data_IF_166208745318
#
_entry.id   IF_166208745318
#
_cell.length_a   1.000
_cell.length_b   1.000
_cell.length_c   1.000
_cell.angle_alpha   90.00
_cell.angle_beta   90.00
_cell.angle_gamma   90.00
#
_symmetry.space_group_name_H-M   'P 1'
#
loop_
_entity.id
_entity.type
_entity.pdbx_description
1 polymer ?
#
# COMPACT_ATOMS: atom_id res chain seq x y z
N UNK A 1 21.20 7.88 1.76
CA UNK A 1 19.76 9.02 0.94
C UNK A 1 18.57 8.16 0.21
N UNK A 2 17.54 8.43 0.78
CA UNK A 2 16.29 7.87 -0.06
C UNK A 2 16.00 9.07 -0.89
N UNK A 3 16.44 8.68 -2.29
CA UNK A 3 15.66 9.22 -3.94
C UNK A 3 14.35 9.04 -3.45
N UNK A 4 13.60 10.42 -3.30
CA UNK A 4 12.07 10.13 -3.28
C UNK A 4 11.38 9.63 -4.85
N UNK A 5 11.02 8.60 -5.07
CA UNK A 5 10.70 7.94 -6.40
C UNK A 5 9.13 8.78 -6.68
N UNK A 6 9.57 9.35 -8.10
CA UNK A 6 8.55 10.76 -8.81
C UNK A 6 7.67 9.49 -9.15
N UNK A 7 6.52 9.55 -9.17
CA UNK A 7 5.31 8.72 -9.70
C UNK A 7 4.20 9.50 -9.76
N UNK A 8 2.90 9.18 -10.38
CA UNK A 8 1.93 9.92 -10.57
C UNK A 8 0.97 9.92 -10.14
N UNK A 9 0.36 10.79 -9.08
CA UNK A 9 -0.35 10.16 -8.00
C UNK A 9 -1.97 9.47 -8.57
N UNK A 10 -2.37 10.44 -9.89
CA UNK A 10 -3.55 9.39 -10.56
C UNK A 10 -3.10 8.25 -10.55
N UNK A 11 -2.66 7.96 -11.38
CA UNK A 11 -1.68 6.27 -11.72
C UNK A 11 -1.89 5.65 -10.53
N UNK A 12 -0.84 6.16 -9.43
CA UNK A 12 -0.83 5.30 -8.20
C UNK A 12 -2.31 5.13 -7.66
N UNK A 13 -3.27 5.96 -7.55
CA UNK A 13 -4.35 5.77 -7.25
C UNK A 13 -5.46 4.75 -7.98
N UNK A 14 -5.35 4.68 -9.36
CA UNK A 14 -5.76 4.15 -10.58
C UNK A 14 -5.52 2.66 -9.69
N UNK A 15 -4.25 2.43 -10.13
CA UNK A 15 -3.72 1.02 -8.98
C UNK A 15 -3.94 0.26 -8.14
N UNK A 16 -3.74 1.10 -6.90
CA UNK A 16 -4.27 1.01 -5.67
C UNK A 16 -6.02 -0.22 -5.86
N UNK A 17 -6.69 1.18 -6.70
CA UNK A 17 -8.10 0.33 -6.87
C UNK A 17 -8.21 -0.81 -7.40
N UNK A 18 -7.71 -0.73 -8.62
CA UNK A 18 -7.20 -2.43 -9.21
C UNK A 18 -6.26 -3.52 -8.38
N UNK A 19 -5.46 -2.67 -7.48
CA UNK A 19 -4.66 -3.89 -6.55
C UNK A 19 -5.78 -4.12 -5.37
N UNK A 20 -6.99 -3.32 -4.54
CA UNK A 20 -7.76 -4.08 -3.77
C UNK A 20 -8.15 -4.95 -4.63
N UNK A 21 -8.76 -5.06 -5.74
CA UNK A 21 -9.87 -6.19 -6.74
C UNK A 21 -8.84 -7.45 -7.14
N UNK A 22 -7.89 -7.16 -7.43
CA UNK A 22 -7.26 -7.91 -8.51
C UNK A 22 -5.93 -8.40 -8.13
N UNK A 23 -5.41 -7.41 -7.07
CA UNK A 23 -4.28 -8.21 -6.70
C UNK A 23 -4.02 -9.57 -6.00
N UNK A 24 -3.15 -10.17 -6.80
CA UNK A 24 -2.45 -11.42 -7.10
C UNK A 24 -2.44 -11.55 -5.26
N UNK A 25 -1.59 -10.42 -4.13
CA UNK A 25 -1.45 -11.45 -2.63
C UNK A 25 -2.32 -10.24 -2.27
N UNK A 26 -3.61 -10.32 -1.35
CA UNK A 26 -4.32 -9.38 -0.35
C UNK A 26 -4.28 -10.01 0.95
N UNK A 27 -4.40 -9.01 1.83
CA UNK A 27 -5.16 -9.33 3.54
C UNK A 27 -4.49 -8.57 3.97
N UNK A 28 -4.50 -8.62 5.55
CA UNK A 28 -3.57 -8.09 6.84
C UNK A 28 -2.63 -8.51 7.27
N UNK A 29 -1.74 -7.39 7.24
CA UNK A 29 -0.34 -7.75 7.99
C UNK A 29 -0.15 -6.94 9.21
N UNK A 30 0.76 -7.20 10.38
CA UNK A 30 1.07 -6.67 11.08
C UNK A 30 2.04 -5.09 10.87
N UNK A 31 2.05 -4.15 10.62
CA UNK A 31 3.42 -2.64 9.87
C UNK A 31 3.95 -2.40 11.27
N UNK A 32 5.23 -2.43 11.19
CA UNK A 32 5.67 -1.36 11.82
C UNK A 32 5.64 0.17 11.64
N UNK A 33 5.03 0.94 12.69
CA UNK A 33 5.38 2.44 11.99
C UNK A 33 6.45 3.19 12.99
N UNK A 34 7.06 3.75 11.64
CA UNK A 34 7.91 4.61 12.17
C UNK A 34 8.08 5.67 13.53
N UNK A 35 7.00 5.99 13.79
CA UNK A 35 6.76 7.82 14.61
C UNK A 35 6.57 6.71 15.77
N UNK A 36 6.71 5.83 16.32
CA UNK A 36 6.22 5.26 17.74
C UNK A 36 7.13 3.72 17.51
N UNK A 37 7.70 2.98 16.70
CA UNK A 37 7.49 1.50 16.44
C UNK A 37 6.38 0.83 17.04
N UNK A 38 5.49 0.63 16.97
CA UNK A 38 4.26 -0.44 17.53
C UNK A 38 3.78 -0.54 15.73
N UNK A 39 3.25 -1.75 16.66
CA UNK A 39 2.60 -2.65 15.33
C UNK A 39 1.51 -2.71 15.06
N UNK A 40 0.59 -2.12 13.61
CA UNK A 40 -0.37 -2.08 13.54
C UNK A 40 -0.77 -3.05 12.42
N UNK A 41 -2.14 -3.72 12.46
CA UNK A 41 -2.91 -4.21 11.45
C UNK A 41 -3.06 -3.51 10.25
N UNK A 42 -2.54 -3.75 8.98
CA UNK A 42 -2.98 -2.91 7.87
C UNK A 42 -3.17 -3.97 6.74
N UNK A 43 -4.10 -2.99 5.82
CA UNK A 43 -4.70 -3.94 4.77
C UNK A 43 -3.93 -4.15 3.84
N UNK A 44 -2.98 -5.23 3.35
CA UNK A 44 -1.86 -5.11 2.17
C UNK A 44 -2.51 -5.53 0.77
N UNK A 45 -2.39 -5.14 -0.44
CA UNK A 45 -2.46 -5.48 -2.11
C UNK A 45 -1.25 -5.46 -2.54
N UNK A 46 -1.38 -6.49 -3.00
CA UNK A 46 0.38 -7.02 -4.14
C UNK A 46 -0.90 -7.09 -6.07
N UNK A 47 -0.35 -5.60 -6.72
CA UNK A 47 -0.23 -5.80 -7.76
C UNK A 47 0.83 -5.68 -8.47
N UNK A 48 1.20 -6.77 -9.51
CA UNK A 48 2.22 -6.88 -9.93
C UNK A 48 3.43 -6.78 -9.06
N UNK A 49 4.70 -5.63 -9.42
CA UNK A 49 5.81 -4.95 -8.42
C UNK A 49 5.12 -3.96 -7.43
N UNK A 50 3.87 -4.06 -7.57
CA UNK A 50 3.39 -2.86 -6.26
C UNK A 50 2.50 -3.07 -5.01
N UNK A 51 3.59 -2.85 -3.72
CA UNK A 51 2.58 -3.14 -2.83
C UNK A 51 1.87 -1.97 -2.34
N UNK A 52 0.58 -2.14 -2.00
CA UNK A 52 -0.16 -0.68 -1.44
C UNK A 52 -0.32 -1.64 -0.26
N UNK A 53 -0.34 -0.31 0.74
CA UNK A 53 -1.29 -0.64 2.04
C UNK A 53 -1.88 0.28 2.26
N UNK A 54 -3.46 0.30 3.14
CA UNK A 54 -4.93 0.76 3.65
C UNK A 54 -4.50 0.77 4.89
N UNK A 55 -5.50 1.53 5.31
CA UNK A 55 -5.96 1.61 6.93
C UNK A 55 -6.74 0.30 7.42
N UNK A 56 -7.65 0.13 6.42
CA UNK A 56 -8.12 -0.90 6.50
C UNK A 56 -8.54 -1.40 4.79
N UNK A 57 -9.35 -2.80 4.81
CA UNK A 57 -9.91 -3.18 3.51
C UNK A 57 -11.32 -1.76 2.91
N UNK A 58 -11.59 -1.26 3.52
CA UNK A 58 -12.67 -0.51 2.97
C UNK A 58 -12.46 1.25 2.85
N UNK A 59 -10.96 1.24 2.96
CA UNK A 59 -10.23 2.35 2.70
C UNK A 59 -9.93 2.89 1.28
N UNK A 60 -10.40 3.71 0.68
CA UNK A 60 -10.60 4.48 -0.65
C UNK A 60 -9.24 5.17 -1.29
N UNK A 61 -8.44 5.39 -0.52
CA UNK A 61 -6.98 5.50 -0.66
C UNK A 61 -5.71 4.89 -0.04
N UNK A 62 -4.72 4.53 -0.38
CA UNK A 62 -3.30 3.57 -0.18
C UNK A 62 -3.09 4.57 0.81
N UNK A 63 -2.11 4.24 2.08
CA UNK A 63 -1.51 5.18 2.96
C UNK A 63 0.27 5.00 2.80
N UNK A 64 0.14 4.03 1.53
CA UNK A 64 1.68 3.82 1.04
C UNK A 64 1.83 2.84 -0.16
N UNK A 65 2.94 3.20 -0.19
CA UNK A 65 3.51 2.21 -1.30
C UNK A 65 4.75 2.02 -1.64
N UNK A 66 5.40 0.66 -1.84
CA UNK A 66 6.12 0.14 -2.23
C UNK A 66 6.51 -0.66 -3.38
N UNK A 67 7.62 -0.38 -4.28
CA UNK A 67 8.16 -0.41 -5.57
C UNK A 67 8.87 -2.23 -4.88
N UNK A 68 8.56 -2.79 -5.51
CA UNK A 68 9.15 -4.59 -5.12
C UNK A 68 10.17 -4.96 -6.18
#
# INVERSE_FOLDING_TARGET
>A
MQKSVRYNEGHALFLSVVARKEGTKRGYLCKKTAENSRWHEKFFALYQNVLFYFENEQSARPAGIYLL
#
